data_IF_985477913272
#
_entry.id   IF_985477913272
#
_cell.length_a   1.000
_cell.length_b   1.000
_cell.length_c   1.000
_cell.angle_alpha   90.00
_cell.angle_beta   90.00
_cell.angle_gamma   90.00
#
_symmetry.space_group_name_H-M   'P 1'
#
loop_
_entity.id
_entity.type
_entity.pdbx_description
1 polymer ?
#
# COMPACT_ATOMS: atom_id res chain seq x y z
N UNK A 1 1.71 7.61 -4.64
CA UNK A 1 3.27 7.55 -4.58
C UNK A 1 3.95 7.72 -2.82
N UNK A 2 3.58 9.18 -2.35
CA UNK A 2 4.13 9.69 -1.42
C UNK A 2 3.60 8.86 -0.53
N UNK A 3 2.27 8.44 -0.41
CA UNK A 3 1.71 7.60 0.62
C UNK A 3 2.72 5.97 0.82
N UNK A 4 2.66 5.52 0.28
CA UNK A 4 3.87 4.18 0.07
C UNK A 4 5.03 4.40 0.65
N UNK A 5 5.53 5.15 0.25
CA UNK A 5 7.06 5.72 0.54
C UNK A 5 6.67 6.04 2.65
N UNK A 6 5.64 7.29 2.80
CA UNK A 6 5.62 6.88 4.45
C UNK A 6 5.24 5.52 4.83
N UNK A 7 4.48 4.71 4.05
CA UNK A 7 4.18 3.39 4.65
C UNK A 7 5.49 2.30 4.89
N UNK A 8 6.22 2.52 3.74
CA UNK A 8 7.60 2.08 3.97
C UNK A 8 8.29 2.69 5.21
N UNK A 9 8.06 3.77 6.04
CA UNK A 9 9.13 4.37 6.97
C UNK A 9 8.47 3.80 8.07
N UNK A 10 6.59 3.79 8.26
CA UNK A 10 6.04 3.13 8.80
C UNK A 10 6.36 1.53 9.38
N UNK A 11 6.52 0.83 8.12
CA UNK A 11 7.19 -0.68 8.37
C UNK A 11 8.37 -1.03 9.15
N UNK A 12 9.36 0.13 8.97
CA UNK A 12 10.65 0.67 9.82
C UNK A 12 10.42 0.86 11.31
N UNK A 13 9.20 1.83 11.24
CA UNK A 13 8.93 2.21 12.56
C UNK A 13 8.52 0.92 13.32
N UNK A 14 7.53 0.20 13.17
CA UNK A 14 6.95 -0.99 13.15
C UNK A 14 8.21 -2.39 14.29
N UNK A 15 9.20 -2.40 13.04
CA UNK A 15 10.02 -3.00 13.30
C UNK A 15 10.41 -2.98 14.34
N UNK A 16 11.52 -1.54 14.71
CA UNK A 16 11.72 -0.93 15.83
C UNK A 16 11.43 -1.43 17.18
N UNK A 17 10.19 -1.18 17.09
CA UNK A 17 8.80 -1.46 18.38
C UNK A 17 8.64 -2.89 18.45
N UNK A 18 8.35 -3.65 17.44
CA UNK A 18 7.97 -5.04 17.65
C UNK A 18 9.45 -6.42 18.02
N UNK A 19 10.20 -5.81 17.37
CA UNK A 19 11.24 -6.65 17.32
C UNK A 19 11.81 -7.57 18.33
N UNK A 20 12.03 -6.70 18.98
CA UNK A 20 12.15 -7.78 20.56
C UNK A 20 11.08 -9.14 21.18
N UNK A 21 9.74 -8.74 20.31
CA UNK A 21 8.45 -9.99 20.69
C UNK A 21 9.03 -10.72 19.56
N UNK A 22 8.67 -10.40 18.21
CA UNK A 22 9.12 -11.47 17.56
C UNK A 22 10.03 -10.66 16.38
N UNK A 23 11.07 -10.85 16.39
CA UNK A 23 11.97 -10.42 15.04
C UNK A 23 11.90 -11.17 13.90
N UNK A 24 11.94 -12.40 13.75
CA UNK A 24 11.47 -13.21 12.66
C UNK A 24 10.44 -13.22 11.37
N UNK A 25 8.79 -13.07 12.55
CA UNK A 25 7.76 -12.26 11.80
C UNK A 25 8.39 -10.78 11.41
N UNK A 26 8.18 -10.09 11.93
CA UNK A 26 8.74 -8.68 11.44
C UNK A 26 9.76 -8.55 10.53
N UNK A 27 10.71 -9.29 10.26
CA UNK A 27 11.37 -9.16 8.98
C UNK A 27 10.98 -9.71 7.83
N UNK A 28 10.42 -10.63 8.31
CA UNK A 28 9.21 -11.54 6.96
C UNK A 28 8.20 -10.17 6.49
N UNK A 29 7.42 -9.79 7.46
CA UNK A 29 6.46 -8.57 7.31
C UNK A 29 7.13 -7.60 6.44
N UNK A 30 8.20 -6.95 7.08
CA UNK A 30 9.33 -5.66 6.52
C UNK A 30 9.69 -6.09 4.96
N UNK A 31 9.87 -7.39 4.65
CA UNK A 31 10.56 -7.47 3.30
C UNK A 31 9.00 -7.86 2.40
N UNK A 32 8.42 -8.72 2.71
CA UNK A 32 6.99 -8.59 1.80
C UNK A 32 6.58 -7.40 1.56
N UNK A 33 6.47 -6.74 2.66
CA UNK A 33 5.77 -5.27 2.60
C UNK A 33 6.71 -4.11 1.61
N UNK A 34 7.97 -4.17 1.57
CA UNK A 34 8.56 -3.71 0.72
C UNK A 34 8.87 -4.08 -0.44
N UNK A 35 8.74 -5.59 -0.52
CA UNK A 35 8.53 -5.88 -2.29
C UNK A 35 7.42 -5.84 -2.52
N UNK A 36 5.98 -5.51 -1.76
CA UNK A 36 4.95 -5.11 -2.55
C UNK A 36 4.83 -3.81 -2.61
N UNK A 37 5.27 -2.90 -2.13
CA UNK A 37 5.71 -1.22 -2.32
C UNK A 37 6.62 -1.19 -3.53
N UNK A 38 7.74 -1.76 -3.74
CA UNK A 38 8.38 -1.94 -5.32
C UNK A 38 7.76 -2.20 -6.13
N UNK A 39 6.88 -3.04 -5.82
CA UNK A 39 5.53 -3.86 -7.49
C UNK A 39 4.77 -2.57 -7.70
N UNK A 40 4.22 -2.00 -6.38
CA UNK A 40 3.13 -0.83 -6.97
C UNK A 40 4.04 0.70 -7.64
N UNK A 41 5.30 1.32 -6.92
CA UNK A 41 6.34 2.11 -7.30
C UNK A 41 6.16 1.85 -9.28
N UNK A 42 6.33 0.80 -9.28
CA UNK A 42 6.37 0.22 -10.84
C UNK A 42 5.67 0.24 -11.40
N UNK A 43 4.32 -0.24 -10.74
CA UNK A 43 2.94 -0.53 -11.49
C UNK A 43 2.63 2.00 -11.34
N UNK A 44 3.37 2.70 -10.80
CA UNK A 44 2.61 3.70 -11.44
C UNK A 44 2.73 4.34 -12.79
N UNK A 45 2.29 4.66 -13.16
CA UNK A 45 1.69 5.16 -14.42
C UNK A 45 2.29 6.80 -14.68
N UNK A 46 1.96 7.38 -13.70
CA UNK A 46 1.77 9.06 -13.49
C UNK A 46 2.49 9.69 -14.27
N UNK A 47 3.83 9.65 -14.16
CA UNK A 47 4.95 10.00 -14.96
C UNK A 47 4.65 10.03 -16.60
N UNK A 48 4.61 8.78 -17.03
CA UNK A 48 4.62 8.55 -18.24
C UNK A 48 3.21 8.69 -18.91
N UNK A 49 2.14 8.80 -18.18
CA UNK A 49 0.85 10.22 -18.26
C UNK A 49 1.25 11.48 -18.55
N UNK A 50 2.06 11.95 -17.38
CA UNK A 50 1.75 13.64 -18.03
C UNK A 50 3.16 13.58 -19.18
N UNK A 51 4.14 12.89 -19.56
CA UNK A 51 4.19 12.52 -20.55
C UNK A 51 3.73 12.40 -21.73
N UNK A 52 3.05 11.50 -21.72
CA UNK A 52 1.94 11.51 -23.14
C UNK A 52 0.98 12.43 -23.26
N UNK A 53 0.48 13.11 -22.02
CA UNK A 53 -0.07 14.62 -21.94
C UNK A 53 0.28 15.61 -23.15
N UNK A 54 1.47 15.75 -22.49
CA UNK A 54 2.47 16.58 -23.07
C UNK A 54 2.71 16.48 -24.52
N UNK A 55 2.69 15.07 -24.96
CA UNK A 55 3.14 14.90 -26.28
C UNK A 55 1.39 15.07 -27.25
N UNK A 56 0.80 14.97 -26.67
CA UNK A 56 -0.64 14.91 -27.28
C UNK A 56 -0.93 16.47 -27.37
N UNK A 57 -0.46 17.43 -26.24
CA UNK A 57 -0.65 19.24 -26.55
C UNK A 57 0.57 19.27 -27.77
N UNK A 58 1.60 18.64 -27.61
CA UNK A 58 2.43 19.44 -28.71
C UNK A 58 2.30 18.91 -30.12
N UNK A 59 1.62 17.80 -29.91
CA UNK A 59 0.92 17.23 -31.58
C UNK A 59 0.58 17.78 -32.61
N UNK A 60 1.07 18.24 -33.97
CA UNK A 60 1.24 18.93 -34.94
C UNK A 60 -0.24 18.55 -35.68
N UNK A 61 -0.24 17.55 -35.77
CA UNK A 61 -1.13 16.41 -36.74
C UNK A 61 -2.48 15.58 -35.58
N UNK A 62 -3.26 15.34 -36.49
CA UNK A 62 -4.58 14.43 -35.60
C UNK A 62 -3.88 13.20 -35.20
N UNK A 63 -3.17 12.71 -36.72
CA UNK A 63 -2.59 11.53 -36.58
C UNK A 63 -1.45 11.45 -35.17
N UNK A 64 -0.83 11.75 -35.08
CA UNK A 64 0.27 12.31 -33.76
C UNK A 64 -0.65 12.18 -32.62
N UNK A 65 -1.82 12.87 -32.40
CA UNK A 65 -3.11 13.01 -31.24
C UNK A 65 -3.17 11.48 -31.03
N UNK A 66 -4.20 11.04 -32.06
CA UNK A 66 -4.56 9.53 -31.80
C UNK A 66 -3.77 8.56 -31.57
N UNK A 67 -2.34 8.42 -31.87
CA UNK A 67 -1.07 7.71 -31.39
C UNK A 67 -1.36 8.32 -30.04
N UNK A 68 -0.88 9.31 -29.14
CA UNK A 68 -0.76 9.39 -27.80
C UNK A 68 -2.30 9.05 -27.19
N UNK A 69 -3.14 9.08 -27.84
CA UNK A 69 -5.15 8.49 -26.60
C UNK A 69 -4.27 7.19 -26.77
N UNK A 70 -3.91 6.65 -27.70
CA UNK A 70 -3.85 5.16 -28.24
C UNK A 70 -2.93 4.65 -27.02
N UNK A 71 -1.62 5.29 -26.94
CA UNK A 71 -0.75 4.69 -25.98
C UNK A 71 -1.09 4.96 -24.58
N UNK A 72 -1.79 5.79 -24.28
CA UNK A 72 -2.52 6.40 -22.81
C UNK A 72 -3.85 5.22 -22.66
N UNK A 73 -4.59 5.00 -23.41
CA UNK A 73 -5.88 3.77 -23.34
C UNK A 73 -4.84 2.47 -23.24
N UNK A 74 -3.91 1.93 -23.49
CA UNK A 74 -3.15 1.31 -23.50
C UNK A 74 -2.33 0.94 -21.95
N UNK A 75 -1.77 2.07 -21.44
CA UNK A 75 -1.36 2.31 -20.21
C UNK A 75 -2.51 2.00 -19.19
N UNK A 76 -4.08 2.86 -19.43
CA UNK A 76 -5.18 2.78 -18.84
C UNK A 76 -5.80 1.16 -18.07
N UNK A 77 -5.31 0.14 -19.62
CA UNK A 77 -5.72 -0.37 -19.36
C UNK A 77 -4.83 -1.36 -18.69
N UNK A 78 -3.72 -1.17 -18.73
CA UNK A 78 -2.88 -2.19 -17.70
C UNK A 78 -2.35 -2.00 -16.35
N UNK A 79 -2.48 -0.10 -16.51
CA UNK A 79 -2.43 -0.39 -14.78
C UNK A 79 -2.87 -1.07 -13.72
N UNK A 80 -3.92 -1.66 -14.00
CA UNK A 80 -4.11 -2.90 -12.69
C UNK A 80 -3.77 -4.54 -13.15
N UNK A 81 -2.67 -4.46 -13.54
CA UNK A 81 -2.05 -5.64 -13.80
C UNK A 81 -1.19 -5.91 -12.80
N UNK A 82 -0.70 -7.46 -13.05
CA UNK A 82 -0.43 -8.38 -11.94
C UNK A 82 0.30 -7.38 -10.93
N UNK A 83 1.50 -6.27 -10.78
CA UNK A 83 2.28 -5.79 -10.00
C UNK A 83 1.46 -5.33 -8.87
N UNK A 84 0.01 -4.59 -9.49
CA UNK A 84 -0.37 -3.66 -8.37
C UNK A 84 -0.88 -5.03 -7.07
N UNK A 85 -1.70 -6.13 -8.17
CA UNK A 85 -2.42 -6.68 -7.04
C UNK A 85 -1.65 -7.68 -6.23
N UNK A 86 -0.17 -7.87 -6.51
CA UNK A 86 0.68 -8.13 -6.11
C UNK A 86 1.23 -7.26 -4.73
N UNK A 87 0.98 -6.23 -4.79
CA UNK A 87 0.99 -4.94 -3.69
C UNK A 87 0.28 -5.10 -2.85
N UNK A 88 -1.39 -5.20 -3.38
CA UNK A 88 -2.04 -5.61 -2.16
C UNK A 88 -1.90 -6.89 -1.54
N UNK A 89 -1.99 -7.90 -2.16
CA UNK A 89 -1.85 -8.84 -1.57
C UNK A 89 -0.14 -8.96 -0.32
N UNK A 90 0.86 -8.85 -0.72
CA UNK A 90 1.74 -8.55 -0.31
C UNK A 90 2.11 -7.55 0.98
N UNK A 91 1.11 -6.54 1.15
CA UNK A 91 1.08 -5.32 1.86
C UNK A 91 -0.07 -6.18 2.74
N UNK A 92 -0.98 -6.41 2.37
CA UNK A 92 -2.00 -7.36 3.38
C UNK A 92 -1.38 -8.54 4.33
N UNK A 93 -0.56 -8.78 3.71
CA UNK A 93 0.26 -10.75 4.69
C UNK A 93 1.20 -9.34 5.26
N UNK A 94 1.63 -8.78 4.65
CA UNK A 94 2.45 -7.86 5.92
C UNK A 94 2.04 -7.17 7.10
N UNK A 95 0.70 -6.74 7.08
CA UNK A 95 0.04 -5.99 7.57
C UNK A 95 -0.42 -7.03 8.70
N UNK A 96 -1.08 -8.33 8.68
CA UNK A 96 -1.71 -9.61 9.24
C UNK A 96 -0.45 -9.87 9.56
N UNK A 97 0.60 -10.33 9.44
CA UNK A 97 2.08 -10.25 10.46
C UNK A 97 1.87 -9.38 11.78
N UNK A 98 2.08 -7.81 10.95
CA UNK A 98 3.01 -6.53 11.92
C UNK A 98 1.29 -7.03 13.14
N UNK A 99 0.24 -6.68 12.70
CA UNK A 99 -0.73 -6.72 13.42
C UNK A 99 -0.91 -8.44 14.44
N UNK A 100 -0.76 -9.71 13.87
CA UNK A 100 -0.49 -11.11 15.08
C UNK A 100 0.40 -10.71 15.64
N UNK A 101 1.52 -9.88 15.61
CA UNK A 101 2.32 -9.89 16.60
C UNK A 101 2.49 -8.56 17.38
N UNK A 102 1.92 -7.53 16.86
CA UNK A 102 0.72 -6.56 18.01
C UNK A 102 0.40 -7.58 18.69
N UNK A 103 -0.92 -7.82 18.39
CA UNK A 103 -1.68 -8.64 19.53
C UNK A 103 -1.00 -9.73 20.46
N UNK A 104 0.21 -9.37 20.58
CA UNK A 104 1.31 -10.59 21.26
C UNK A 104 2.25 -9.80 22.30
N UNK A 105 2.44 -8.61 21.63
CA UNK A 105 3.07 -7.15 22.66
C UNK A 105 2.72 -6.48 23.65
N UNK A 106 3.29 -5.86 24.47
CA UNK A 106 2.06 -5.10 25.31
C UNK A 106 2.49 -3.39 24.62
N UNK A 107 3.19 -2.82 23.46
CA UNK A 107 3.57 -2.37 22.93
C UNK A 107 2.02 -1.55 22.54
N UNK A 108 1.44 -1.80 22.06
CA UNK A 108 0.24 -1.83 20.94
C UNK A 108 -1.31 -2.50 21.31
N UNK A 109 -2.05 -1.44 21.56
CA UNK A 109 -3.32 -1.95 22.50
C UNK A 109 -4.28 -3.04 21.35
N UNK A 110 -5.04 -4.02 22.13
CA UNK A 110 -5.38 -4.49 21.17
C UNK A 110 -6.69 -4.66 19.75
N UNK A 111 -6.94 -3.11 20.71
CA UNK A 111 -7.81 -2.82 19.67
C UNK A 111 -7.10 -2.45 18.45
N UNK A 112 -5.94 -1.55 18.65
CA UNK A 112 -4.84 -1.10 17.31
C UNK A 112 -5.11 -2.53 16.60
N UNK A 113 -4.56 -3.90 17.21
CA UNK A 113 -3.61 -4.52 16.47
C UNK A 113 -5.14 -5.73 15.84
N UNK A 114 -6.62 -5.97 16.19
CA UNK A 114 -7.74 -6.06 15.89
C UNK A 114 -7.71 -5.29 14.17
N UNK A 115 -7.59 -3.90 13.81
CA UNK A 115 -8.19 -3.22 13.17
C UNK A 115 -6.68 -3.28 12.49
N UNK A 116 -6.20 -3.24 12.28
CA UNK A 116 -4.99 -3.98 11.68
C UNK A 116 -5.38 -5.39 10.95
N UNK A 117 -5.51 -5.87 11.76
CA UNK A 117 -5.97 -7.53 11.13
C UNK A 117 -7.28 -7.44 10.44
N UNK A 118 -8.31 -6.28 10.42
CA UNK A 118 -9.36 -6.28 9.62
C UNK A 118 -8.72 -5.69 8.34
N UNK A 119 -7.97 -4.86 8.82
CA UNK A 119 -7.50 -4.13 7.35
C UNK A 119 -6.84 -4.73 6.27
N UNK A 120 -5.99 -5.78 6.54
CA UNK A 120 -4.98 -6.41 6.19
C UNK A 120 -5.46 -7.83 5.48
N UNK A 121 -7.04 -8.16 6.41
CA UNK A 121 -7.64 -8.85 5.59
C UNK A 121 -8.58 -8.51 4.66
N UNK A 122 -9.30 -7.23 4.56
CA UNK A 122 -9.83 -6.90 3.55
C UNK A 122 -9.14 -6.71 2.19
N UNK A 123 -7.30 -5.95 2.70
CA UNK A 123 -7.02 -5.76 1.03
C UNK A 123 -6.25 -6.94 0.60
N UNK A 124 -6.84 -8.19 1.47
CA UNK A 124 -6.55 -9.74 0.60
C UNK A 124 -7.23 -8.97 -0.84
N UNK A 125 -8.58 -9.16 -0.96
CA UNK A 125 -9.21 -8.78 -2.00
C UNK A 125 -9.11 -7.67 -3.11
N UNK A 126 -7.80 -7.30 -4.04
CA UNK A 126 -7.73 -6.65 -4.82
C UNK A 126 -9.20 -6.04 -5.45
N UNK A 127 -8.70 -4.61 -6.07
CA UNK A 127 -9.67 -3.47 -6.41
C UNK A 127 -10.14 -4.10 -8.10
N UNK A 128 -9.22 -5.57 -8.35
CA UNK A 128 -9.07 -5.89 -9.65
C UNK A 128 -10.15 -7.11 -9.54
N UNK A 129 -10.78 -7.49 -8.82
CA UNK A 129 -11.74 -8.68 -8.16
C UNK A 129 -12.98 -8.32 -8.95
N UNK A 130 -13.06 -7.43 -9.68
CA UNK A 130 -14.62 -6.98 -10.09
C UNK A 130 -15.14 -5.71 -9.29
N UNK A 131 -16.46 -5.85 -9.21
CA UNK A 131 -17.65 -4.68 -8.76
C UNK A 131 -17.34 -4.58 -7.00
N UNK A 132 -16.88 -5.91 -6.80
CA UNK A 132 -16.57 -6.97 -5.07
C UNK A 132 -15.61 -6.34 -4.69
N UNK A 133 -14.23 -6.11 -5.57
CA UNK A 133 -13.14 -6.39 -4.90
C UNK A 133 -12.85 -4.53 -4.97
N UNK A 134 -13.52 -3.78 -5.57
CA UNK A 134 -13.68 -2.21 -5.59
C UNK A 134 -14.42 -1.80 -4.36
N UNK A 135 -15.77 -2.44 -4.11
CA UNK A 135 -16.58 -2.26 -2.74
C UNK A 135 -15.52 -2.24 -1.70
N UNK A 136 -14.59 -3.75 -1.20
CA UNK A 136 -14.10 -4.18 -0.62
C UNK A 136 -13.02 -3.18 -0.36
N UNK A 137 -11.96 -2.88 -1.39
CA UNK A 137 -11.22 -2.10 -1.29
C UNK A 137 -11.76 -0.60 -1.14
N UNK A 138 -12.38 -0.09 -1.05
CA UNK A 138 -12.77 1.24 -0.27
C UNK A 138 -13.42 0.99 0.74
N UNK A 139 -13.98 0.34 1.54
CA UNK A 139 -14.14 -0.37 2.64
C UNK A 139 -13.35 -0.95 3.66
N UNK A 140 -11.96 -0.77 2.94
CA UNK A 140 -10.94 -1.37 3.49
C UNK A 140 -9.93 0.03 3.88
N UNK A 141 -10.38 1.02 3.10
CA UNK A 141 -9.85 2.37 3.64
C UNK A 141 -10.04 3.17 5.28
N UNK A 142 -11.50 2.43 5.46
CA UNK A 142 -11.87 2.94 6.77
C UNK A 142 -11.15 2.48 8.18
N UNK A 143 -10.85 1.08 8.38
CA UNK A 143 -9.99 0.41 9.01
C UNK A 143 -8.40 1.35 8.99
N UNK A 144 -8.29 1.16 7.58
CA UNK A 144 -7.35 1.49 7.18
C UNK A 144 -6.47 2.88 7.97
N UNK A 145 -7.30 3.50 7.63
CA UNK A 145 -6.85 4.92 8.37
C UNK A 145 -7.26 5.07 9.81
N UNK A 146 -7.98 4.50 10.22
CA UNK A 146 -8.11 4.36 11.79
C UNK A 146 -6.49 3.56 12.21
N UNK A 147 -6.30 2.34 12.12
CA UNK A 147 -5.10 1.70 12.00
C UNK A 147 -4.14 2.95 11.93
N UNK A 148 -3.80 3.86 10.62
CA UNK A 148 -2.87 4.86 10.72
C UNK A 148 -3.07 5.53 11.96
N UNK A 149 -3.57 6.17 12.12
CA UNK A 149 -3.99 7.18 13.36
C UNK A 149 -3.29 6.63 14.86
N UNK A 150 -3.93 5.17 14.91
CA UNK A 150 -3.21 4.43 15.89
C UNK A 150 -2.26 4.36 16.15
N UNK A 151 -1.49 3.69 15.04
CA UNK A 151 -0.40 3.55 14.97
C UNK A 151 0.74 5.07 15.28
N UNK A 152 0.17 5.81 14.26
CA UNK A 152 1.15 7.29 14.55
C UNK A 152 1.05 7.63 16.23
N UNK A 153 0.12 7.65 16.35
CA UNK A 153 0.08 7.75 18.25
C UNK A 153 0.66 7.51 18.85
N UNK A 154 0.86 5.99 18.53
CA UNK A 154 1.92 4.90 19.22
C UNK A 154 3.62 5.32 19.28
N UNK A 155 3.50 5.91 18.29
CA UNK A 155 4.67 6.09 17.50
C UNK A 155 5.22 7.51 18.31
N UNK A 156 4.53 8.54 18.46
CA UNK A 156 4.68 10.11 19.04
C UNK A 156 4.96 9.23 20.74
N UNK A 157 4.21 8.47 21.43
CA UNK A 157 4.25 8.18 22.60
C UNK A 157 5.36 7.68 22.94
N UNK A 158 6.13 6.17 22.07
CA UNK A 158 7.14 5.85 22.36
C UNK A 158 8.39 6.81 21.92
N UNK A 159 8.46 7.68 20.94
CA UNK A 159 9.46 8.79 21.09
C UNK A 159 9.72 9.94 22.05
N UNK A 160 8.53 9.56 22.71
CA UNK A 160 8.98 10.57 24.31
C UNK A 160 9.29 9.98 25.09
N UNK A 161 9.48 8.87 25.13
CA UNK A 161 9.71 7.86 26.28
C UNK A 161 11.43 7.43 26.47
N UNK A 162 11.83 7.38 25.09
CA UNK A 162 13.47 7.18 24.98
C UNK A 162 13.78 8.76 24.39
#
# INVERSE_FOLDING_TARGET
>A
MINNVLVAVMYLGFYVMLRKRNGSLMLIAILLGFLGIAAYLGSNKSFEMLQLSRLYFDAGTEEQRTVALAAGQAMLSGWQGTAFDIYYILNGIALILIAYVMLKSDVFTKFTAVIGLVSGVLMMIPSTAGMIGLVFSLLSLIPWYVFSILAARQFFRFSRQN
#
